data_IF_577258994198
#
_entry.id   IF_577258994198
#
_cell.length_a   1.000
_cell.length_b   1.000
_cell.length_c   1.000
_cell.angle_alpha   90.00
_cell.angle_beta   90.00
_cell.angle_gamma   90.00
#
_symmetry.space_group_name_H-M   'P 1'
#
loop_
_entity.id
_entity.type
_entity.pdbx_description
1 polymer ?
#
# COMPACT_ATOMS: atom_id res chain seq x y z
N UNK A 1 -19.47 7.56 12.64
CA UNK A 1 -19.67 6.33 12.22
C UNK A 1 -18.03 5.55 12.01
N UNK A 2 -18.00 4.52 11.71
CA UNK A 2 -16.66 3.68 11.79
C UNK A 2 -15.68 4.39 9.97
N UNK A 3 -16.79 4.49 9.24
CA UNK A 3 -16.06 5.62 7.65
C UNK A 3 -15.45 6.68 7.93
N UNK A 4 -15.67 7.57 8.53
CA UNK A 4 -15.21 8.56 9.43
C UNK A 4 -13.97 8.47 9.98
N UNK A 5 -13.61 7.60 11.04
CA UNK A 5 -12.18 7.25 11.50
C UNK A 5 -11.32 6.02 10.53
N UNK A 6 -11.89 5.24 9.77
CA UNK A 6 -11.32 4.91 8.36
C UNK A 6 -10.91 5.71 7.58
N UNK A 7 -11.09 6.68 6.87
CA UNK A 7 -10.72 8.21 6.10
C UNK A 7 -9.95 8.85 6.54
N UNK A 8 -10.21 9.12 8.19
CA UNK A 8 -8.55 10.20 8.85
C UNK A 8 -7.72 9.03 8.68
N UNK A 9 -7.56 7.87 8.90
CA UNK A 9 -6.33 6.95 9.06
C UNK A 9 -5.97 6.88 7.35
N UNK A 10 -6.92 6.65 6.44
CA UNK A 10 -5.87 6.39 5.49
C UNK A 10 -5.63 7.40 4.73
N UNK A 11 -6.38 8.56 4.77
CA UNK A 11 -5.57 10.22 4.68
C UNK A 11 -4.26 10.33 5.23
N UNK A 12 -4.31 9.60 6.29
CA UNK A 12 -2.84 10.35 7.31
C UNK A 12 -1.63 9.31 6.65
N UNK A 13 -1.84 7.95 6.75
CA UNK A 13 -1.17 7.01 6.34
C UNK A 13 -0.29 7.08 4.69
N UNK A 14 -2.01 7.57 3.57
CA UNK A 14 -1.13 8.19 2.45
C UNK A 14 -0.41 9.24 2.02
N UNK A 15 -0.27 10.31 3.10
CA UNK A 15 0.19 11.33 3.06
C UNK A 15 1.50 10.74 3.32
N UNK A 16 1.53 10.00 4.69
CA UNK A 16 3.11 9.90 5.17
C UNK A 16 3.84 9.07 3.90
N UNK A 17 2.92 7.99 3.79
CA UNK A 17 3.57 7.07 2.40
C UNK A 17 4.16 7.50 1.14
N UNK A 18 3.73 8.78 0.98
CA UNK A 18 4.01 9.95 -0.34
C UNK A 18 5.02 10.40 0.24
N UNK A 19 5.49 10.57 0.96
CA UNK A 19 6.67 11.67 1.57
C UNK A 19 8.08 10.24 1.37
N UNK A 20 7.94 9.14 1.65
CA UNK A 20 8.51 8.59 1.56
C UNK A 20 8.64 8.10 0.37
N UNK A 21 7.68 7.98 -0.59
CA UNK A 21 7.93 7.72 -2.09
C UNK A 21 8.92 8.40 -2.99
N UNK A 22 8.37 10.06 -1.91
CA UNK A 22 8.96 11.34 -3.17
C UNK A 22 10.47 11.06 -2.99
N UNK A 23 11.20 10.22 -1.92
CA UNK A 23 12.43 10.20 -1.81
C UNK A 23 13.45 9.20 -2.30
N UNK A 24 12.40 8.30 -3.24
CA UNK A 24 13.41 7.85 -4.36
C UNK A 24 14.21 7.96 -5.09
N UNK A 25 15.60 7.86 -5.51
CA UNK A 25 15.90 8.18 -6.61
C UNK A 25 16.18 7.21 -7.80
N UNK A 26 15.94 8.14 -9.45
CA UNK A 26 15.81 7.21 -10.36
C UNK A 26 17.21 6.20 -10.62
N UNK A 27 18.16 6.73 -10.01
CA UNK A 27 19.72 5.85 -9.99
C UNK A 27 19.65 4.46 -8.88
N UNK A 28 18.68 4.68 -8.08
CA UNK A 28 19.23 3.73 -7.42
C UNK A 28 17.68 2.35 -7.25
N UNK A 29 16.75 3.09 -8.43
CA UNK A 29 15.78 2.02 -8.53
C UNK A 29 15.97 0.31 -8.69
N UNK A 30 17.49 0.00 -9.04
CA UNK A 30 17.86 -1.36 -9.24
C UNK A 30 18.18 -2.09 -7.91
N UNK A 31 19.07 -1.01 -7.41
CA UNK A 31 19.58 -1.57 -5.74
C UNK A 31 18.96 -2.44 -4.32
N UNK A 32 19.50 -3.34 -4.41
CA UNK A 32 18.68 -4.23 -2.99
C UNK A 32 19.56 -4.44 -1.92
N UNK A 33 18.97 -4.40 -0.62
CA UNK A 33 19.75 -4.41 0.24
C UNK A 33 20.39 -6.46 0.81
N UNK A 34 20.10 -7.26 0.00
CA UNK A 34 19.82 -8.37 -0.60
C UNK A 34 19.50 -9.35 -1.29
N UNK A 35 19.86 -10.21 -1.91
CA UNK A 35 19.55 -10.71 -3.10
C UNK A 35 17.89 -11.16 -3.32
N UNK A 36 17.68 -11.44 -2.01
CA UNK A 36 16.04 -12.26 -1.89
C UNK A 36 15.13 -11.01 -1.63
N UNK A 37 15.93 -10.17 -1.81
CA UNK A 37 14.80 -8.68 -1.03
C UNK A 37 14.17 -8.15 -2.41
N UNK A 38 13.17 -7.59 -2.23
CA UNK A 38 12.56 -6.88 -3.67
C UNK A 38 13.45 -5.37 -3.67
N UNK A 39 13.83 -4.72 -5.23
CA UNK A 39 14.29 -3.97 -5.34
C UNK A 39 14.13 -2.33 -4.72
N UNK A 40 14.81 -1.59 -4.68
CA UNK A 40 14.01 -0.28 -4.28
C UNK A 40 12.99 0.41 -4.81
N UNK A 41 13.05 -0.05 -6.70
CA UNK A 41 11.85 0.60 -7.22
C UNK A 41 10.45 -0.62 -7.24
N UNK A 42 10.98 -1.87 -6.85
CA UNK A 42 10.09 -2.48 -6.72
C UNK A 42 9.23 -3.02 -5.80
N UNK A 43 9.89 -2.20 -4.74
CA UNK A 43 9.43 -1.94 -3.08
C UNK A 43 8.36 -0.84 -3.32
N UNK A 44 9.19 0.12 -3.95
CA UNK A 44 7.86 1.39 -4.73
C UNK A 44 6.78 1.14 -5.40
N UNK A 45 6.76 0.37 -6.36
CA UNK A 45 5.81 -0.44 -7.36
C UNK A 45 4.88 -0.98 -6.02
N UNK A 46 5.22 -1.71 -5.33
CA UNK A 46 4.69 -2.35 -4.78
C UNK A 46 3.59 -1.59 -3.33
N UNK A 47 4.57 -0.74 -2.72
CA UNK A 47 3.70 0.62 -2.25
C UNK A 47 2.38 0.88 -2.89
N UNK A 48 3.04 0.85 -4.42
CA UNK A 48 2.33 2.24 -5.02
C UNK A 48 0.62 1.35 -5.38
N UNK A 49 0.93 -0.09 -5.47
CA UNK A 49 -0.14 -0.98 -6.21
C UNK A 49 -1.06 -1.32 -4.96
N UNK A 50 -0.51 -1.32 -3.83
CA UNK A 50 -1.28 -1.75 -2.42
C UNK A 50 -2.88 -1.10 -2.29
N UNK A 51 -2.87 0.22 -2.51
CA UNK A 51 -4.56 0.95 -2.59
C UNK A 51 -5.41 0.15 -3.67
N UNK A 52 -4.95 -0.68 -4.50
CA UNK A 52 -5.86 -1.20 -5.65
C UNK A 52 -7.00 -2.21 -4.64
N UNK A 53 -6.23 -3.17 -3.67
CA UNK A 53 -6.87 -3.75 -3.14
C UNK A 53 -8.05 -3.30 -2.15
N UNK A 54 -8.19 -2.16 -2.04
CA UNK A 54 -9.49 -1.61 -1.55
C UNK A 54 -10.79 -1.60 -2.53
N UNK A 55 -10.08 -1.44 -4.34
CA UNK A 55 -11.40 -1.87 -5.18
C UNK A 55 -12.37 -3.81 -4.83
N UNK A 56 -11.25 -4.52 -4.82
CA UNK A 56 -11.59 -5.81 -4.61
C UNK A 56 -12.65 -5.98 -3.53
N UNK A 57 -12.35 -5.44 -1.63
CA UNK A 57 -12.39 -5.39 -1.15
C UNK A 57 -13.55 -4.77 -0.52
N UNK A 58 -13.94 -3.50 -0.95
CA UNK A 58 -14.89 -2.23 -0.88
C UNK A 58 -16.31 -2.90 -1.91
N UNK A 59 -15.95 -3.45 -2.93
CA UNK A 59 -16.76 -3.37 -3.96
C UNK A 59 -17.34 -4.87 -4.09
N UNK A 60 -16.72 -6.15 -3.59
CA UNK A 60 -16.87 -7.25 -3.95
C UNK A 60 -16.77 -8.19 -2.98
N UNK A 61 -17.90 -9.28 -3.14
CA UNK A 61 -18.07 -9.86 -1.78
C UNK A 61 -16.80 -10.85 -1.67
N UNK A 62 -15.56 -11.22 -2.57
CA UNK A 62 -14.63 -11.97 -2.85
C UNK A 62 -13.22 -11.28 -3.75
N UNK A 63 -12.14 -12.05 -3.43
CA UNK A 63 -11.36 -11.92 -4.66
C UNK A 63 -10.58 -13.38 -4.80
N UNK A 64 -10.13 -13.89 -5.65
CA UNK A 64 -9.38 -14.76 -6.34
C UNK A 64 -8.19 -14.36 -6.45
N UNK A 65 -7.19 -14.82 -5.91
CA UNK A 65 -5.95 -14.65 -6.07
C UNK A 65 -5.44 -15.55 -7.00
N UNK A 66 -6.01 -16.27 -7.21
CA UNK A 66 -5.73 -16.81 -9.08
C UNK A 66 -5.76 -16.12 -10.37
N UNK A 67 -6.55 -15.02 -9.94
CA UNK A 67 -7.09 -13.95 -11.12
C UNK A 67 -5.90 -12.78 -11.23
N UNK A 68 -4.93 -12.76 -10.02
CA UNK A 68 -3.54 -11.71 -10.24
C UNK A 68 -2.93 -12.32 -11.45
N UNK A 69 -1.96 -11.44 -12.23
CA UNK A 69 -1.04 -11.41 -12.79
C UNK A 69 0.44 -12.27 -12.12
N UNK A 70 0.85 -13.00 -12.62
CA UNK A 70 2.12 -13.73 -12.16
C UNK A 70 3.08 -12.97 -11.40
N UNK A 71 3.65 -11.79 -11.90
CA UNK A 71 4.37 -10.56 -11.41
C UNK A 71 3.46 -9.35 -11.82
N UNK A 72 4.00 -8.48 -11.08
CA UNK A 72 3.55 -7.02 -10.95
C UNK A 72 4.31 -6.54 -11.52
N UNK A 73 4.77 -5.75 -12.98
CA UNK A 73 5.64 -5.08 -13.67
C UNK A 73 6.65 -3.94 -12.78
N UNK A 74 7.78 -4.21 -12.45
CA UNK A 74 8.10 -3.55 -11.74
C UNK A 74 8.15 -1.76 -12.87
N UNK A 75 7.68 -0.28 -11.76
CA UNK A 75 7.87 0.90 -12.53
C UNK A 75 9.72 1.18 -12.78
N UNK A 76 9.63 1.49 -13.53
CA UNK A 76 11.19 2.02 -14.50
C UNK A 76 11.20 3.53 -13.83
N UNK A 77 10.44 4.24 -13.60
CA UNK A 77 11.30 5.69 -13.09
C UNK A 77 10.61 6.34 -11.63
N UNK A 78 10.91 6.89 -10.69
CA UNK A 78 10.33 7.73 -9.77
C UNK A 78 9.00 8.22 -10.08
N UNK A 79 9.22 8.95 -11.36
CA UNK A 79 7.66 9.29 -11.82
C UNK A 79 6.56 8.89 -11.89
N UNK A 80 6.79 7.46 -12.54
CA UNK A 80 5.97 6.09 -13.01
C UNK A 80 5.61 5.93 -11.05
N UNK A 81 5.94 5.49 -9.93
CA UNK A 81 5.96 5.19 -9.06
C UNK A 81 4.86 6.25 -8.21
N UNK A 82 5.31 7.31 -8.36
CA UNK A 82 4.35 8.43 -8.00
C UNK A 82 2.94 8.82 -8.73
N UNK A 83 3.15 8.82 -9.75
CA UNK A 83 1.62 8.95 -10.63
C UNK A 83 0.99 7.43 -10.60
N UNK A 84 1.40 6.19 -10.50
CA UNK A 84 0.82 5.15 -9.64
C UNK A 84 0.47 5.34 -8.80
N UNK A 85 0.97 5.66 -7.49
CA UNK A 85 0.51 6.08 -6.11
C UNK A 85 -0.72 7.01 -5.88
N UNK A 86 -0.65 7.46 -6.66
CA UNK A 86 -1.55 9.30 -6.73
C UNK A 86 -2.63 8.71 -6.98
N UNK A 87 -3.15 8.13 -8.45
CA UNK A 87 -3.94 7.54 -9.42
C UNK A 87 -4.83 6.46 -8.37
N UNK A 88 -4.11 5.41 -7.94
CA UNK A 88 -4.59 4.52 -7.13
C UNK A 88 -5.17 4.86 -5.60
N UNK A 89 -4.44 5.86 -5.13
CA UNK A 89 -4.71 6.12 -3.93
C UNK A 89 -6.43 6.91 -4.11
N UNK A 90 -6.60 7.25 -4.87
CA UNK A 90 -7.53 8.42 -5.31
C UNK A 90 -8.87 7.54 -5.74
N UNK A 91 -8.28 6.47 -6.34
CA UNK A 91 -9.43 5.61 -6.84
C UNK A 91 -10.04 5.15 -4.88
N UNK A 92 -9.21 4.19 -4.51
CA UNK A 92 -9.17 3.77 -3.29
C UNK A 92 -10.25 4.98 -2.41
N UNK A 93 -9.73 5.85 -2.19
CA UNK A 93 -10.49 6.56 -1.26
C UNK A 93 -11.73 7.21 -2.12
N UNK A 94 -12.56 6.92 -3.26
CA UNK A 94 -13.84 7.07 -4.11
C UNK A 94 -14.56 5.87 -3.57
N UNK A 95 -13.54 4.91 -3.52
CA UNK A 95 -14.55 3.17 -2.71
C UNK A 95 -15.53 3.11 -1.52
N UNK A 96 -14.55 4.39 -0.42
CA UNK A 96 -14.36 4.29 1.02
C UNK A 96 -15.74 4.82 1.44
N UNK A 97 -16.65 5.36 0.69
CA UNK A 97 -18.06 5.80 1.01
C UNK A 97 -19.15 5.10 1.05
N UNK A 98 -18.86 4.02 1.97
CA UNK A 98 -19.87 3.03 3.09
C UNK A 98 -20.37 3.21 4.16
N UNK A 99 -21.38 2.75 4.33
CA UNK A 99 -22.12 2.63 5.34
C UNK A 99 -21.49 1.62 6.37
N UNK A 100 -21.84 1.81 7.95
CA UNK A 100 -21.36 0.56 8.75
C UNK A 100 -21.55 -0.58 8.83
N UNK A 101 -22.68 -1.22 7.86
CA UNK A 101 -23.78 -2.36 7.97
C UNK A 101 -22.42 -3.14 6.52
N UNK A 102 -22.04 -1.98 5.44
CA UNK A 102 -21.02 -2.62 4.51
C UNK A 102 -19.89 -2.83 4.70
N UNK A 103 -19.46 -1.98 5.79
CA UNK A 103 -18.03 -2.21 5.86
C UNK A 103 -17.74 -3.52 7.03
N UNK A 104 -19.01 -3.73 7.94
CA UNK A 104 -18.90 -4.91 8.61
C UNK A 104 -19.10 -6.41 8.03
N UNK A 105 -19.47 -6.16 6.94
CA UNK A 105 -20.28 -7.26 5.94
C UNK A 105 -18.83 -8.00 5.59
N UNK A 106 -18.99 -9.38 5.53
CA UNK A 106 -18.23 -10.35 4.92
C UNK A 106 -17.55 -10.03 3.99
N UNK A 107 -16.26 -10.38 3.81
CA UNK A 107 -15.33 -10.36 2.65
C UNK A 107 -14.38 -11.58 3.22
N UNK A 108 -14.11 -12.49 1.55
CA UNK A 108 -13.51 -13.67 1.54
C UNK A 108 -12.41 -13.69 0.63
N UNK A 109 -11.26 -14.05 0.54
CA UNK A 109 -9.93 -14.37 0.32
C UNK A 109 -10.20 -15.93 -0.67
N UNK A 110 -9.54 -16.19 -1.94
CA UNK A 110 -10.22 -17.42 -1.93
C UNK A 110 -8.62 -17.75 -3.27
N UNK A 111 -8.23 -19.01 -3.39
CA UNK A 111 -7.26 -19.45 -4.18
C UNK A 111 -7.90 -20.43 -5.12
N UNK A 112 -8.48 -20.04 -6.38
CA UNK A 112 -9.22 -21.12 -7.21
C UNK A 112 -10.57 -21.52 -6.40
N UNK A 113 -10.76 -22.62 -6.39
CA UNK A 113 -12.12 -23.23 -5.27
C UNK A 113 -11.93 -22.87 -4.10
N UNK A 114 -10.41 -22.67 -3.72
CA UNK A 114 -10.31 -22.82 -1.57
C UNK A 114 -11.03 -21.38 -1.15
N UNK A 115 -11.81 -21.58 -0.28
CA UNK A 115 -11.41 -20.33 0.24
C UNK A 115 -10.28 -20.01 1.41
N UNK A 116 -9.31 -19.50 1.29
CA UNK A 116 -7.96 -19.14 2.43
C UNK A 116 -8.99 -18.44 3.61
N UNK A 117 -9.36 -17.67 3.61
CA UNK A 117 -10.28 -17.20 5.10
C UNK A 117 -11.15 -15.83 4.76
N UNK A 118 -12.07 -15.80 5.64
CA UNK A 118 -13.31 -14.70 5.37
C UNK A 118 -13.49 -14.26 6.81
N UNK A 119 -13.65 -12.63 6.60
CA UNK A 119 -13.25 -11.53 7.31
C UNK A 119 -14.14 -10.38 7.50
N UNK A 120 -14.37 -9.51 8.21
CA UNK A 120 -15.62 -8.29 7.79
C UNK A 120 -14.52 -7.61 6.67
N UNK A 121 -15.20 -6.70 6.31
CA UNK A 121 -14.93 -5.78 4.97
C UNK A 121 -13.51 -4.81 5.74
N UNK A 122 -14.11 -4.28 6.85
CA UNK A 122 -13.16 -3.31 7.52
C UNK A 122 -11.57 -3.93 7.86
N UNK A 123 -11.73 -5.37 8.46
CA UNK A 123 -10.24 -5.84 8.91
C UNK A 123 -9.59 -6.44 7.82
N UNK A 124 -10.33 -6.88 6.36
CA UNK A 124 -9.84 -6.95 5.49
C UNK A 124 -9.07 -5.48 4.74
N UNK A 125 -10.01 -4.66 4.41
CA UNK A 125 -9.36 -3.32 4.51
C UNK A 125 -7.48 -2.95 5.25
N UNK A 126 -8.36 -2.49 6.22
CA UNK A 126 -7.06 -2.69 7.51
C UNK A 126 -5.51 -3.39 7.29
N UNK A 127 -5.68 -4.70 7.18
CA UNK A 127 -4.50 -5.78 6.46
C UNK A 127 -4.41 -5.77 5.31
N UNK A 128 -4.52 -5.32 4.39
CA UNK A 128 -4.58 -5.78 2.90
C UNK A 128 -3.96 -4.18 2.69
N UNK A 129 -5.00 -3.67 3.06
CA UNK A 129 -4.26 -1.95 2.57
C UNK A 129 -3.69 -0.96 3.10
N UNK A 130 -3.98 -0.84 4.72
CA UNK A 130 -3.00 -0.01 5.82
C UNK A 130 -2.16 -0.57 6.31
N UNK A 131 -2.37 -1.96 7.04
CA UNK A 131 -0.67 -2.48 7.82
C UNK A 131 -0.14 -2.95 7.08
N UNK A 132 0.09 -2.96 5.46
CA UNK A 132 0.08 -3.57 4.25
C UNK A 132 1.42 -2.56 3.72
N UNK A 133 0.50 -1.61 4.36
CA UNK A 133 1.39 -0.11 3.28
C UNK A 133 2.32 0.23 4.71
N UNK A 134 1.79 0.37 5.93
CA UNK A 134 2.69 0.62 6.95
C UNK A 134 3.87 -0.49 7.25
N UNK A 135 3.76 -1.32 6.61
CA UNK A 135 4.83 -2.49 6.69
C UNK A 135 6.20 -2.51 5.92
N UNK A 136 5.39 -2.45 4.33
CA UNK A 136 6.68 -1.71 3.61
C UNK A 136 6.94 -0.20 3.39
N UNK A 137 5.95 0.42 4.06
CA UNK A 137 7.03 1.93 4.16
C UNK A 137 7.95 2.30 5.08
N UNK A 138 7.96 0.91 6.21
CA UNK A 138 8.74 1.16 7.24
C UNK A 138 9.96 0.56 6.64
N UNK A 139 9.88 -0.70 5.42
CA UNK A 139 11.08 -1.39 4.74
C UNK A 139 11.79 -0.40 3.88
N UNK A 140 11.01 0.54 3.69
CA UNK A 140 11.27 1.61 2.40
C UNK A 140 12.20 2.85 3.05
N UNK A 141 11.63 3.10 4.31
CA UNK A 141 12.58 4.04 5.46
C UNK A 141 13.97 3.73 5.59
N UNK A 142 14.02 2.09 6.08
CA UNK A 142 15.37 1.81 5.96
C UNK A 142 16.34 1.33 4.47
N UNK A 143 15.13 1.22 3.48
CA UNK A 143 16.17 0.86 2.42
C UNK A 143 16.91 2.88 1.49
N UNK A 144 15.89 3.61 2.19
CA UNK A 144 16.14 5.04 1.65
C UNK A 144 17.39 5.05 2.84
N UNK A 145 17.79 4.98 4.24
CA UNK A 145 18.99 5.42 5.10
C UNK A 145 20.14 4.39 4.66
N UNK A 146 19.91 3.05 4.08
CA UNK A 146 21.26 2.32 3.76
C UNK A 146 21.69 3.22 2.26
N UNK A 147 20.74 3.79 1.61
CA UNK A 147 21.42 4.25 0.72
C UNK A 147 21.50 6.38 1.16
N UNK A 148 22.02 6.40 2.37
CA UNK A 148 22.01 7.77 2.24
C UNK A 148 21.30 9.17 2.10
N UNK A 149 20.04 8.67 1.70
CA UNK A 149 19.03 9.46 1.65
C UNK A 149 17.94 9.70 2.84
N UNK A 150 17.94 10.74 3.23
CA UNK A 150 17.12 11.90 4.02
C UNK A 150 15.84 11.23 4.28
N UNK A 151 15.43 10.84 5.33
CA UNK A 151 14.40 10.08 5.77
C UNK A 151 13.21 11.04 6.22
N UNK A 152 12.20 11.23 5.70
CA UNK A 152 10.43 11.87 6.49
C UNK A 152 10.61 11.60 7.76
N UNK A 153 9.87 12.37 8.30
CA UNK A 153 9.05 12.34 9.98
C UNK A 153 7.95 11.26 9.62
N UNK A 154 7.94 10.40 10.31
CA UNK A 154 6.73 9.50 9.84
C UNK A 154 5.89 9.49 11.19
N UNK A 155 6.02 9.11 12.41
CA UNK A 155 5.04 8.46 13.60
C UNK A 155 5.70 9.99 14.52
N UNK A 156 6.79 10.17 14.11
CA UNK A 156 7.45 11.14 15.12
C UNK A 156 8.84 11.55 14.39
N UNK A 157 9.75 12.64 14.85
CA UNK A 157 11.01 13.18 14.80
C UNK A 157 11.87 11.79 14.11
N UNK A 158 12.59 12.37 12.38
CA UNK A 158 13.45 11.75 11.92
C UNK A 158 14.66 11.91 12.51
N UNK A 159 16.07 11.56 12.36
CA UNK A 159 17.27 12.20 12.56
C UNK A 159 17.36 13.20 11.61
N UNK A 160 16.81 13.43 10.13
CA UNK A 160 16.62 14.59 9.05
C UNK A 160 15.81 15.33 9.37
N UNK A 161 14.34 15.11 10.15
CA UNK A 161 13.51 16.22 10.14
C UNK A 161 12.53 15.77 11.56
N UNK A 162 12.67 16.97 12.09
CA UNK A 162 11.82 17.30 13.32
C UNK A 162 10.89 17.93 13.32
#
# INVERSE_FOLDING_TARGET
>A
MMKDGLLAEYDHEISTTRKLLERIPDDKLTWKPHVKSMSLGGLGTHLASLPQWAGAILNDTRFDLASLPPNLAEKTSHADILAAFDDNTKRARGWMDKTDAELLARWSLYRGPQEIFSMPRIAAFRSFVLNHLIHHRGQLSVYLRLNDIPVPAIYGPSADEG
#
